data_IF_858829680277
#
_entry.id   IF_858829680277
#
_cell.length_a   1.000
_cell.length_b   1.000
_cell.length_c   1.000
_cell.angle_alpha   90.00
_cell.angle_beta   90.00
_cell.angle_gamma   90.00
#
_symmetry.space_group_name_H-M   'P 1'
#
loop_
_entity.id
_entity.type
_entity.pdbx_description
1 polymer ?
#
# COMPACT_ATOMS: atom_id res chain seq x y z
N UNK A 1 8.73 -17.45 -0.72
CA UNK A 1 7.57 -18.43 -1.16
C UNK A 1 6.46 -17.95 -2.54
N UNK A 2 6.58 -18.66 -3.20
CA UNK A 2 5.78 -18.84 -4.23
C UNK A 2 4.82 -19.26 -4.44
N UNK A 3 3.83 -18.67 -4.54
CA UNK A 3 2.42 -18.72 -4.62
C UNK A 3 1.53 -18.95 -5.45
N UNK A 4 1.51 -20.06 -6.01
CA UNK A 4 0.73 -20.61 -7.74
C UNK A 4 -0.18 -19.76 -8.29
N UNK A 5 -1.25 -19.16 -7.33
CA UNK A 5 -2.14 -18.26 -7.78
C UNK A 5 -1.33 -16.83 -8.75
N UNK A 6 -0.51 -16.18 -8.14
CA UNK A 6 -0.38 -15.31 -8.78
C UNK A 6 0.82 -15.43 -9.92
N UNK A 7 0.69 -16.59 -10.94
CA UNK A 7 1.66 -16.95 -12.27
C UNK A 7 0.91 -16.51 -12.94
N UNK A 8 -0.21 -16.49 -12.96
CA UNK A 8 -1.16 -16.25 -14.07
C UNK A 8 -1.67 -14.87 -14.37
N UNK A 9 -1.21 -13.97 -13.47
CA UNK A 9 -1.48 -12.61 -13.25
C UNK A 9 -0.59 -11.40 -13.69
N UNK A 10 -1.44 -10.43 -14.50
CA UNK A 10 0.03 -9.28 -14.79
C UNK A 10 0.43 -9.08 -13.57
N UNK A 11 1.92 -8.42 -13.51
CA UNK A 11 2.94 -8.46 -12.56
C UNK A 11 1.95 -7.09 -11.99
N UNK A 12 1.76 -6.14 -12.70
CA UNK A 12 0.72 -4.50 -12.55
C UNK A 12 -0.08 -4.94 -11.64
N UNK A 13 -0.94 -6.06 -12.33
CA UNK A 13 -2.09 -6.44 -11.10
C UNK A 13 -1.60 -6.60 -9.45
N UNK A 14 -1.18 -7.36 -9.74
CA UNK A 14 -0.25 -8.14 -8.57
C UNK A 14 -0.34 -7.14 -7.44
N UNK A 15 1.09 -6.00 -8.02
CA UNK A 15 1.58 -4.49 -7.51
C UNK A 15 0.03 -4.04 -7.15
N UNK A 16 -1.16 -3.34 -7.77
CA UNK A 16 -1.75 -3.17 -7.38
C UNK A 16 -2.89 -3.95 -6.62
N UNK A 17 -2.82 -4.53 -5.98
CA UNK A 17 -3.56 -5.27 -5.30
C UNK A 17 -2.81 -5.29 -3.65
N UNK A 18 -1.38 -5.62 -3.88
CA UNK A 18 -0.51 -5.68 -2.71
C UNK A 18 -0.76 -4.17 -2.03
N UNK A 19 -0.76 -3.08 -3.30
CA UNK A 19 -0.81 -1.43 -2.51
C UNK A 19 -2.02 -0.89 -2.02
N UNK A 20 -3.03 -2.06 -2.57
CA UNK A 20 -4.54 -2.14 -1.36
C UNK A 20 -4.37 -2.29 -0.38
N UNK A 21 -3.85 -3.53 -0.30
CA UNK A 21 -4.28 -3.99 1.54
C UNK A 21 -2.94 -3.23 2.25
N UNK A 22 -1.53 -2.75 1.55
CA UNK A 22 -0.63 -2.12 2.27
C UNK A 22 -1.46 -0.51 2.67
N UNK A 23 -2.61 -0.13 1.82
CA UNK A 23 -2.89 1.41 2.49
C UNK A 23 -4.37 0.91 3.43
N UNK A 24 -4.65 -0.22 3.16
CA UNK A 24 -5.80 -0.52 4.33
C UNK A 24 -4.88 -0.68 5.91
N UNK A 25 -3.85 -1.56 5.54
CA UNK A 25 -3.09 -1.58 6.37
C UNK A 25 -2.78 -0.46 7.30
N UNK A 26 -1.78 0.88 6.34
CA UNK A 26 -1.59 1.71 7.03
C UNK A 26 -2.87 2.92 7.50
N UNK A 27 -3.86 2.92 6.92
CA UNK A 27 -5.11 3.34 7.15
C UNK A 27 -5.38 3.00 8.67
N UNK A 28 -5.68 1.83 8.99
CA UNK A 28 -6.06 0.80 10.61
C UNK A 28 -4.78 1.25 11.26
N UNK A 29 -3.47 1.12 11.20
CA UNK A 29 -2.68 1.40 12.12
C UNK A 29 -2.30 3.06 12.30
N UNK A 30 -2.53 3.71 11.72
CA UNK A 30 -3.02 5.19 11.91
C UNK A 30 -3.87 5.59 12.14
N UNK A 31 -5.15 4.66 12.35
CA UNK A 31 -6.43 5.07 13.15
C UNK A 31 -6.63 5.52 14.45
N UNK A 32 -7.33 5.94 14.89
CA UNK A 32 -7.91 6.26 16.63
C UNK A 32 -7.73 4.78 17.37
N UNK A 33 -8.16 3.78 16.79
CA UNK A 33 -8.02 2.67 17.20
C UNK A 33 -7.10 2.18 17.84
N UNK A 34 -5.45 2.34 17.04
CA UNK A 34 -4.42 2.08 17.16
C UNK A 34 -3.21 2.91 17.78
N UNK A 35 -2.95 3.96 16.63
CA UNK A 35 -2.00 4.59 17.51
C UNK A 35 -2.57 5.97 17.36
N UNK A 36 -4.00 6.30 17.12
CA UNK A 36 -4.07 7.46 16.70
C UNK A 36 -3.29 8.76 16.32
N UNK A 37 -2.84 8.52 15.30
CA UNK A 37 -2.10 9.56 14.42
C UNK A 37 -2.91 9.98 13.25
N UNK A 38 -3.27 11.35 13.81
CA UNK A 38 -3.96 12.14 13.27
C UNK A 38 -3.36 13.54 11.83
N UNK A 39 -3.94 14.15 11.30
CA UNK A 39 -2.83 14.83 10.73
C UNK A 39 -2.06 14.71 10.02
N UNK A 40 -0.77 15.49 9.91
CA UNK A 40 0.51 15.29 9.23
C UNK A 40 1.65 14.16 9.84
N UNK A 41 1.38 13.49 11.20
CA UNK A 41 1.97 12.42 11.76
C UNK A 41 1.08 11.06 10.66
N UNK A 42 0.23 10.98 10.73
CA UNK A 42 -0.56 9.91 9.57
C UNK A 42 -0.18 9.70 8.29
N UNK A 43 0.15 10.71 8.06
CA UNK A 43 0.46 11.11 6.50
C UNK A 43 1.79 10.83 5.96
N UNK A 44 2.84 11.30 6.79
CA UNK A 44 4.46 10.48 7.41
C UNK A 44 4.38 8.88 7.16
N UNK A 45 3.51 8.58 8.05
CA UNK A 45 3.45 6.76 8.41
C UNK A 45 3.09 6.20 6.85
N UNK A 46 1.96 7.04 6.80
CA UNK A 46 1.85 6.05 4.84
C UNK A 46 2.84 6.40 3.78
N UNK A 47 3.56 7.36 3.94
CA UNK A 47 4.38 7.36 3.16
C UNK A 47 5.31 6.70 3.06
N UNK A 48 5.72 6.41 4.83
CA UNK A 48 6.65 5.71 4.67
C UNK A 48 6.78 4.59 4.38
N UNK A 49 5.64 3.93 5.16
CA UNK A 49 4.96 2.38 4.43
C UNK A 49 4.39 1.97 3.07
N UNK A 50 4.38 3.23 1.94
CA UNK A 50 4.44 3.16 0.87
C UNK A 50 6.11 3.10 -0.13
N UNK A 51 6.85 4.56 0.80
CA UNK A 51 8.18 3.88 0.19
C UNK A 51 9.11 2.67 0.31
N UNK A 52 7.98 1.88 1.90
CA UNK A 52 8.73 0.33 2.35
C UNK A 52 8.20 -0.52 0.96
N UNK A 53 6.82 -0.38 0.85
CA UNK A 53 5.88 -1.47 -0.58
C UNK A 53 7.26 -1.38 -1.83
N UNK A 54 7.80 -0.30 -1.80
CA UNK A 54 8.83 -1.12 -2.73
C UNK A 54 10.03 -2.47 -2.72
N UNK A 55 10.46 -2.03 -1.27
CA UNK A 55 11.32 -3.10 -0.88
C UNK A 55 10.45 -4.49 -1.01
N UNK A 56 9.25 -4.63 -0.15
CA UNK A 56 8.13 -5.47 0.02
C UNK A 56 8.43 -6.10 -1.22
N UNK A 57 7.75 -5.37 -2.22
CA UNK A 57 7.63 -6.07 -3.43
C UNK A 57 8.86 -6.60 -4.28
N UNK A 58 9.88 -5.70 -4.16
CA UNK A 58 11.18 -6.15 -5.18
C UNK A 58 11.98 -7.24 -4.04
N UNK A 59 12.28 -7.47 -3.27
CA UNK A 59 12.85 -8.63 -2.26
C UNK A 59 12.01 -9.31 -1.83
N UNK A 60 10.63 -9.36 -1.09
CA UNK A 60 9.88 -10.42 -0.41
C UNK A 60 9.05 -11.01 -1.59
N UNK A 61 8.33 -10.37 -2.38
CA UNK A 61 7.99 -10.79 -3.47
C UNK A 61 7.98 -11.18 -4.40
N UNK A 62 9.68 -10.59 -4.65
CA UNK A 62 10.15 -11.03 -6.11
C UNK A 62 9.76 -10.67 -7.28
N UNK A 63 9.51 -9.41 -7.64
CA UNK A 63 8.38 -8.84 -8.84
C UNK A 63 9.79 -8.50 -9.53
N UNK A 64 10.34 -9.24 -10.59
CA UNK A 64 11.26 -8.74 -11.18
C UNK A 64 10.91 -7.23 -12.23
N UNK A 65 11.67 -6.30 -11.52
CA UNK A 65 11.90 -5.20 -11.87
C UNK A 65 12.18 -5.06 -13.72
N UNK A 66 12.57 -5.84 -14.28
CA UNK A 66 12.69 -5.36 -15.65
C UNK A 66 10.97 -5.80 -16.10
N UNK A 67 10.59 -6.91 -16.17
CA UNK A 67 8.98 -7.42 -16.45
C UNK A 67 8.28 -5.94 -16.31
N UNK A 68 8.77 -5.82 -15.29
CA UNK A 68 7.33 -4.50 -15.56
C UNK A 68 7.86 -2.88 -15.84
N UNK A 69 8.72 -2.51 -16.32
CA UNK A 69 9.15 -2.07 -17.08
C UNK A 69 10.31 -0.47 -16.41
N UNK A 70 10.86 -1.37 -15.24
CA UNK A 70 11.90 -0.79 -14.37
C UNK A 70 11.75 -0.24 -13.45
N UNK A 71 12.50 0.33 -12.65
CA UNK A 71 12.51 1.02 -10.71
C UNK A 71 11.63 1.91 -11.13
N UNK A 72 11.62 3.41 -11.79
CA UNK A 72 10.51 4.27 -11.92
C UNK A 72 8.94 3.64 -11.97
N UNK A 73 8.52 2.64 -12.90
CA UNK A 73 7.68 2.30 -13.16
C UNK A 73 6.76 1.00 -12.09
N UNK A 74 7.30 0.35 -11.50
CA UNK A 74 7.48 -0.21 -10.55
C UNK A 74 7.15 0.27 -9.17
N UNK A 75 7.72 2.08 -8.83
CA UNK A 75 7.49 2.85 -7.82
C UNK A 75 6.01 3.50 -8.10
N UNK A 76 5.53 3.47 -9.61
CA UNK A 76 4.39 4.09 -9.92
C UNK A 76 3.32 3.89 -10.05
N UNK A 77 3.32 2.72 -10.24
CA UNK A 77 1.87 1.79 -10.51
C UNK A 77 1.25 1.90 -9.28
N UNK A 78 0.08 2.00 -9.59
CA UNK A 78 -0.94 2.11 -8.12
C UNK A 78 -0.64 2.57 -6.75
N UNK A 79 0.32 4.36 -7.16
CA UNK A 79 0.32 5.22 -5.80
C UNK A 79 -0.99 5.56 -5.59
N UNK A 80 -1.69 6.05 -7.13
CA UNK A 80 -3.07 6.64 -6.72
C UNK A 80 -3.98 6.03 -6.27
N UNK A 81 -4.11 4.33 -6.33
CA UNK A 81 -4.94 3.80 -6.07
C UNK A 81 -4.51 3.37 -4.26
N UNK A 82 -3.10 3.54 -3.83
CA UNK A 82 -2.83 3.49 -2.37
C UNK A 82 -3.45 4.91 -1.81
N UNK A 83 -3.21 6.12 -2.35
CA UNK A 83 -3.50 7.09 -1.70
C UNK A 83 -4.99 7.30 -1.39
N UNK A 84 -6.01 7.32 -2.53
CA UNK A 84 -6.99 7.22 -2.28
C UNK A 84 -7.58 5.95 -1.42
N UNK A 85 -7.30 4.75 -1.35
CA UNK A 85 -7.69 3.97 -0.59
C UNK A 85 -7.19 4.12 1.16
N UNK A 86 -5.79 4.82 1.20
CA UNK A 86 -5.72 5.47 2.36
C UNK A 86 -6.36 6.27 2.82
N UNK A 87 -6.78 7.45 2.09
CA UNK A 87 -7.48 8.50 2.43
C UNK A 87 -9.24 7.32 2.95
N UNK A 88 -9.90 6.84 1.72
CA UNK A 88 -10.84 7.08 2.30
C UNK A 88 -11.16 5.65 3.33
N UNK A 89 -10.05 4.75 3.53
CA UNK A 89 -10.36 3.49 4.83
C UNK A 89 -10.30 4.68 6.06
N UNK A 90 -9.06 5.41 5.87
CA UNK A 90 -8.42 6.13 6.99
C UNK A 90 -10.15 7.29 7.23
N UNK A 91 -10.54 7.74 6.30
CA UNK A 91 -11.47 8.22 7.03
C UNK A 91 -12.78 8.21 7.38
N UNK A 92 -13.18 6.77 6.89
CA UNK A 92 -13.94 6.14 7.51
C UNK A 92 -13.76 5.72 8.72
N UNK A 93 -12.94 5.40 9.16
CA UNK A 93 -12.24 5.12 10.42
C UNK A 93 -12.11 5.95 11.42
N UNK A 94 -11.85 7.42 10.90
CA UNK A 94 -11.97 8.53 12.17
C UNK A 94 -13.13 8.71 12.36
N UNK A 95 -14.44 8.97 11.13
CA UNK A 95 -15.55 9.08 11.23
C UNK A 95 -16.05 8.28 12.30
N UNK A 96 -16.42 6.76 12.25
CA UNK A 96 -16.25 6.29 13.15
C UNK A 96 -15.95 6.29 14.77
N UNK A 97 -14.85 6.55 14.95
CA UNK A 97 -14.33 6.79 16.31
C UNK A 97 -14.78 8.39 16.89
N UNK A 98 -15.63 8.96 16.18
CA UNK A 98 -16.12 10.34 16.39
C UNK A 98 -17.58 10.39 17.14
N UNK A 99 -18.10 9.09 16.34
CA UNK A 99 -19.42 8.66 16.95
C UNK A 99 -19.56 7.82 17.90
#
# INVERSE_FOLDING_TARGET
MNLPILRNIKPSNQIYWIRVILAMLSALICSPFVLNLSGFFGAVVTVLLYAASYYLLRDVIKIDVAAVGGRRKLIQIGVGTYVIVWILVWTVLNTIAIF
#
